data_IF_502194397971
#
_entry.id   IF_502194397971
#
_cell.length_a   1.000
_cell.length_b   1.000
_cell.length_c   1.000
_cell.angle_alpha   90.00
_cell.angle_beta   90.00
_cell.angle_gamma   90.00
#
_symmetry.space_group_name_H-M   'P 1'
#
loop_
_entity.id
_entity.type
_entity.pdbx_description
1 polymer ?
#
# COMPACT_ATOMS: atom_id res chain seq x y z
N UNK A 1 -3.00 40.05 38.33
CA UNK A 1 -1.69 40.25 37.22
C UNK A 1 -1.43 39.09 36.91
N UNK A 2 -0.32 38.87 38.86
CA UNK A 2 0.63 37.87 38.71
C UNK A 2 -0.19 36.45 38.44
N UNK A 3 -1.29 35.78 38.74
CA UNK A 3 -1.86 34.40 38.53
C UNK A 3 -2.37 34.35 36.95
N UNK A 4 -2.39 35.31 36.38
CA UNK A 4 -2.79 35.54 34.51
C UNK A 4 -1.24 34.62 33.85
N UNK A 5 0.24 35.26 34.65
CA UNK A 5 1.22 35.15 33.88
C UNK A 5 1.97 33.88 34.45
N UNK A 6 1.45 33.44 35.74
CA UNK A 6 1.52 31.98 35.97
C UNK A 6 0.63 30.84 35.01
N UNK A 7 -0.50 30.93 35.20
CA UNK A 7 -1.04 30.61 34.28
C UNK A 7 -0.95 30.37 32.72
N UNK A 8 -0.57 31.36 31.95
CA UNK A 8 -0.05 31.20 31.13
C UNK A 8 1.39 30.44 30.85
N UNK A 9 2.09 30.11 31.98
CA UNK A 9 3.68 30.00 31.77
C UNK A 9 3.06 28.32 32.20
N UNK A 10 2.64 27.75 32.78
CA UNK A 10 2.20 26.28 32.66
C UNK A 10 1.44 25.79 31.45
N UNK A 11 0.88 26.90 30.99
CA UNK A 11 -0.40 26.34 29.54
C UNK A 11 0.65 26.19 29.00
N UNK A 12 2.23 26.59 28.71
CA UNK A 12 2.90 26.97 27.70
C UNK A 12 3.88 25.86 27.51
N UNK A 13 4.39 25.45 29.42
CA UNK A 13 5.44 24.31 29.38
C UNK A 13 4.32 23.23 29.08
N UNK A 14 3.44 23.01 29.51
CA UNK A 14 2.32 21.66 29.20
C UNK A 14 2.36 21.27 27.58
N UNK A 15 2.05 22.82 26.89
CA UNK A 15 2.38 22.15 25.40
C UNK A 15 3.48 22.02 24.87
N UNK A 16 4.67 22.69 25.50
CA UNK A 16 6.12 21.85 24.56
C UNK A 16 6.34 20.49 25.26
N UNK A 17 6.02 20.48 26.06
CA UNK A 17 5.95 18.96 26.94
C UNK A 17 4.93 18.13 25.80
N UNK A 18 4.13 18.70 25.18
CA UNK A 18 3.11 17.11 23.82
C UNK A 18 3.82 17.49 23.27
N UNK A 19 4.48 18.74 22.72
CA UNK A 19 5.19 19.20 21.27
C UNK A 19 6.65 18.22 21.46
N UNK A 20 6.98 18.00 22.39
CA UNK A 20 8.03 16.91 23.12
C UNK A 20 7.75 15.58 22.75
N UNK A 21 6.85 15.07 23.28
CA UNK A 21 6.40 14.04 23.09
C UNK A 21 5.75 13.24 21.73
N UNK A 22 5.29 14.00 21.26
CA UNK A 22 4.72 14.26 19.27
C UNK A 22 5.68 14.29 18.49
N UNK A 23 6.83 14.95 19.09
CA UNK A 23 8.09 14.55 17.77
C UNK A 23 8.60 13.16 17.88
N UNK A 24 8.64 12.80 19.64
CA UNK A 24 9.70 11.56 19.72
C UNK A 24 8.59 10.46 19.04
N UNK A 25 7.32 10.31 19.10
CA UNK A 25 6.82 9.34 18.67
C UNK A 25 6.45 8.95 17.22
N UNK A 26 6.66 10.10 16.54
CA UNK A 26 6.89 10.33 15.13
C UNK A 26 8.22 10.00 14.68
N UNK A 27 9.28 9.75 15.54
CA UNK A 27 10.54 9.89 14.97
C UNK A 27 10.34 8.28 15.28
N UNK A 28 10.21 7.62 16.32
CA UNK A 28 9.58 6.25 16.83
C UNK A 28 8.84 5.23 15.42
N UNK A 29 7.85 6.24 15.19
CA UNK A 29 6.96 5.32 14.31
C UNK A 29 7.65 5.19 12.40
N UNK A 30 8.36 6.38 12.59
CA UNK A 30 9.18 6.51 11.25
C UNK A 30 10.26 5.22 11.09
N UNK A 31 10.97 4.87 12.16
CA UNK A 31 11.69 3.89 12.23
C UNK A 31 10.81 2.21 12.13
N UNK A 32 9.77 2.25 13.01
CA UNK A 32 9.03 1.15 12.90
C UNK A 32 8.44 1.05 11.39
N UNK A 33 7.77 1.79 10.64
CA UNK A 33 7.99 2.28 9.44
C UNK A 33 9.10 1.58 8.33
N UNK A 34 10.28 2.14 8.86
CA UNK A 34 11.17 1.31 8.07
C UNK A 34 11.68 0.02 8.12
N UNK A 35 11.39 -0.59 9.52
CA UNK A 35 11.58 -2.06 9.93
C UNK A 35 10.41 -2.62 9.48
N UNK A 36 9.50 -2.35 9.13
CA UNK A 36 8.36 -3.12 8.78
C UNK A 36 8.59 -3.41 7.14
N UNK A 37 8.88 -2.25 6.53
CA UNK A 37 9.47 -1.90 4.90
C UNK A 37 10.62 -3.24 4.71
N UNK A 38 11.23 -3.23 5.31
CA UNK A 38 13.05 -4.01 5.07
C UNK A 38 12.28 -5.90 5.61
N UNK A 39 11.04 -6.20 6.24
CA UNK A 39 10.81 -7.38 6.61
C UNK A 39 9.96 -7.46 6.05
N UNK A 40 8.97 -6.98 5.29
CA UNK A 40 8.23 -7.16 3.99
C UNK A 40 8.71 -7.17 2.72
N UNK A 41 10.05 -6.32 2.37
CA UNK A 41 11.10 -6.86 1.28
C UNK A 41 11.44 -8.15 1.99
N UNK A 42 11.92 -8.83 2.60
CA UNK A 42 12.66 -9.79 3.43
C UNK A 42 11.89 -11.26 2.96
N UNK A 43 10.49 -10.70 3.14
CA UNK A 43 8.97 -12.07 3.27
C UNK A 43 9.08 -12.47 1.74
N UNK A 44 9.42 -11.20 0.73
CA UNK A 44 8.73 -11.00 -0.61
C UNK A 44 10.20 -11.84 -1.29
N UNK A 45 11.30 -11.88 -0.64
CA UNK A 45 12.02 -11.97 -1.26
C UNK A 45 12.48 -14.25 -0.62
N UNK A 46 12.55 -13.76 0.64
CA UNK A 46 11.88 -15.70 1.22
C UNK A 46 10.71 -16.24 0.00
N UNK A 47 10.04 -15.95 -0.51
CA UNK A 47 8.79 -16.29 -1.28
C UNK A 47 9.06 -16.67 -2.32
N UNK A 48 9.77 -15.45 -2.92
CA UNK A 48 10.59 -15.90 -4.39
C UNK A 48 11.69 -17.23 -4.49
N UNK A 49 12.23 -17.25 -3.24
CA UNK A 49 12.90 -18.56 -2.86
C UNK A 49 12.25 -19.91 -3.20
N UNK A 50 11.33 -19.91 -2.21
CA UNK A 50 10.75 -20.86 -1.96
C UNK A 50 9.52 -21.47 -2.84
N UNK A 51 8.67 -20.30 -3.34
CA UNK A 51 7.86 -20.89 -4.44
C UNK A 51 8.29 -21.34 -5.93
N UNK A 52 9.35 -21.35 -6.03
CA UNK A 52 9.41 -22.58 -6.87
C UNK A 52 8.44 -22.10 -8.68
N UNK A 53 8.69 -20.30 -8.87
CA UNK A 53 7.89 -20.22 -10.24
C UNK A 53 6.36 -20.10 -9.60
N UNK A 54 5.66 -19.92 -8.40
CA UNK A 54 4.57 -19.13 -8.10
C UNK A 54 3.98 -18.08 -7.40
N UNK A 55 4.71 -17.02 -8.50
CA UNK A 55 4.20 -15.31 -8.24
C UNK A 55 2.69 -15.70 -7.83
N UNK A 56 1.87 -15.15 -6.66
CA UNK A 56 0.61 -15.43 -6.60
C UNK A 56 -0.15 -14.17 -7.22
N UNK A 57 -1.66 -13.89 -7.97
CA UNK A 57 -1.77 -12.54 -8.44
C UNK A 57 -2.05 -11.92 -6.88
N UNK A 58 -2.05 -12.15 -5.58
CA UNK A 58 -2.57 -11.50 -4.72
C UNK A 58 -0.79 -10.38 -4.65
N UNK A 59 0.30 -11.58 -4.62
CA UNK A 59 1.12 -10.82 -4.24
C UNK A 59 1.83 -9.89 -5.47
N UNK A 60 0.65 -9.69 -6.55
CA UNK A 60 1.33 -8.69 -7.66
C UNK A 60 0.95 -7.05 -7.07
N UNK A 61 -0.21 -7.22 -6.15
CA UNK A 61 -0.30 -5.98 -6.25
C UNK A 61 0.12 -5.32 -4.72
N UNK A 62 0.65 -6.77 -3.97
CA UNK A 62 1.64 -5.85 -3.27
C UNK A 62 2.71 -5.84 -3.03
N UNK A 63 3.39 -6.13 -4.34
CA UNK A 63 4.60 -5.69 -4.85
C UNK A 63 5.14 -4.60 -5.34
N UNK A 64 3.94 -3.83 -5.91
CA UNK A 64 3.53 -2.95 -6.52
C UNK A 64 3.75 -1.49 -5.36
N UNK A 65 2.83 -1.43 -4.65
CA UNK A 65 3.54 -1.09 -3.50
C UNK A 65 4.69 -1.04 -2.27
N UNK A 66 5.30 -2.54 -2.72
CA UNK A 66 6.58 -2.32 -2.21
C UNK A 66 8.01 -1.46 -2.93
N UNK A 67 7.94 -1.72 -4.14
CA UNK A 67 8.39 -1.13 -5.12
C UNK A 67 8.40 0.18 -5.01
N UNK A 68 6.89 0.96 -4.86
CA UNK A 68 7.01 2.71 -4.71
C UNK A 68 7.88 2.64 -2.75
N UNK A 69 7.16 2.07 -2.34
CA UNK A 69 7.95 2.39 -1.21
C UNK A 69 9.54 2.36 -1.02
N UNK A 70 10.19 1.26 -1.79
CA UNK A 70 12.24 1.47 -1.90
C UNK A 70 12.36 2.55 -3.07
N UNK A 71 11.33 2.70 -3.70
CA UNK A 71 11.91 4.25 -4.32
C UNK A 71 11.95 5.55 -3.52
N UNK A 72 10.65 5.79 -2.84
CA UNK A 72 11.20 6.41 -1.79
C UNK A 72 11.99 6.59 -0.96
N UNK A 73 12.53 5.48 -0.36
CA UNK A 73 13.64 4.75 0.39
C UNK A 73 14.89 5.67 -0.56
N UNK A 74 15.01 5.10 -1.77
CA UNK A 74 16.17 5.06 -2.78
C UNK A 74 16.91 3.90 -2.92
N UNK A 75 15.91 3.46 -2.04
CA UNK A 75 17.13 1.56 -2.19
C UNK A 75 16.79 0.71 -3.24
N UNK A 76 17.97 1.88 -4.68
CA UNK A 76 18.06 1.06 -6.11
C UNK A 76 17.95 -0.17 -6.38
N UNK A 77 18.74 -0.82 -5.46
CA UNK A 77 19.03 -2.61 -5.39
C UNK A 77 17.78 -3.34 -5.56
N UNK A 78 17.33 -3.05 -3.98
CA UNK A 78 15.71 -3.46 -4.20
C UNK A 78 14.70 -3.40 -4.95
N UNK A 79 14.70 -1.89 -5.43
CA UNK A 79 13.43 -1.73 -6.32
C UNK A 79 13.85 -2.63 -7.59
N UNK A 80 15.45 -2.74 -8.06
CA UNK A 80 15.55 -3.31 -9.01
C UNK A 80 14.88 -5.28 -9.04
N UNK A 81 15.23 -5.56 -8.27
CA UNK A 81 15.07 -6.84 -7.78
C UNK A 81 13.50 -7.37 -7.53
N UNK A 82 12.65 -6.13 -7.15
CA UNK A 82 10.87 -6.72 -6.83
C UNK A 82 10.76 -6.19 -8.32
N UNK A 83 11.32 -5.21 -9.12
CA UNK A 83 10.54 -5.24 -11.01
C UNK A 83 11.10 -6.21 -11.40
N UNK A 84 12.18 -7.14 -11.51
CA UNK A 84 12.66 -8.44 -12.24
C UNK A 84 11.64 -9.32 -11.35
N UNK A 85 10.84 -9.46 -9.82
CA UNK A 85 9.75 -10.18 -10.21
C UNK A 85 8.80 -10.06 -10.69
N UNK A 86 8.12 -9.13 -10.55
CA UNK A 86 7.05 -8.09 -11.09
C UNK A 86 7.13 -8.71 -12.13
N UNK A 87 7.71 -8.62 -13.43
CA UNK A 87 8.28 -9.04 -14.38
C UNK A 87 8.18 -10.25 -14.70
N UNK A 88 8.83 -11.37 -14.17
CA UNK A 88 8.35 -12.69 -14.14
C UNK A 88 6.90 -13.09 -14.10
N UNK A 89 6.53 -12.58 -13.19
CA UNK A 89 5.31 -12.47 -12.80
C UNK A 89 4.12 -12.36 -13.82
N UNK A 90 4.36 -11.29 -14.68
CA UNK A 90 3.73 -11.02 -15.85
C UNK A 90 3.74 -11.69 -16.84
N UNK A 91 4.99 -12.75 -17.24
CA UNK A 91 5.46 -12.98 -17.95
C UNK A 91 4.83 -14.58 -17.54
N UNK A 92 4.42 -15.16 -16.62
CA UNK A 92 3.94 -16.40 -16.38
C UNK A 92 2.42 -16.58 -16.68
N UNK A 93 2.49 -17.46 -17.79
CA UNK A 93 0.97 -18.21 -18.43
C UNK A 93 -0.51 -17.82 -17.35
N UNK A 94 0.37 -18.40 -16.32
CA UNK A 94 -0.76 -18.90 -15.63
C UNK A 94 -1.64 -17.76 -14.81
N UNK A 95 -0.36 -16.78 -14.66
CA UNK A 95 -1.14 -15.86 -14.02
C UNK A 95 -1.73 -14.68 -15.15
N UNK A 96 -1.12 -14.52 -16.33
CA UNK A 96 -1.73 -13.87 -17.59
C UNK A 96 -3.08 -14.75 -17.91
N UNK A 97 -3.51 -15.84 -17.69
CA UNK A 97 -4.47 -16.52 -18.20
C UNK A 97 -5.64 -16.22 -16.90
N UNK A 98 -5.04 -15.95 -16.10
CA UNK A 98 -6.08 -16.22 -14.92
C UNK A 98 -6.63 -14.26 -14.58
N UNK A 99 -5.55 -13.16 -15.10
CA UNK A 99 -5.78 -12.09 -15.30
C UNK A 99 -7.36 -12.08 -16.49
N UNK A 100 -6.57 -12.74 -17.42
CA UNK A 100 -7.70 -12.17 -18.56
C UNK A 100 -9.27 -12.83 -18.37
N UNK A 101 -9.03 -14.27 -17.09
CA UNK A 101 -10.24 -14.55 -17.17
C UNK A 101 -11.07 -13.80 -16.01
N UNK A 102 -10.30 -13.22 -15.26
CA UNK A 102 -10.99 -12.19 -14.37
C UNK A 102 -11.29 -10.88 -14.81
N UNK A 103 -10.51 -10.20 -15.75
CA UNK A 103 -10.97 -8.77 -16.82
C UNK A 103 -12.37 -9.29 -17.06
N UNK A 104 -12.19 -10.32 -18.25
CA UNK A 104 -13.41 -10.99 -19.18
C UNK A 104 -14.60 -11.06 -18.15
N UNK A 105 -14.57 -11.31 -16.70
CA UNK A 105 -15.75 -11.83 -15.74
C UNK A 105 -16.15 -10.11 -15.57
N UNK A 106 -14.93 -9.25 -15.24
CA UNK A 106 -15.51 -8.45 -14.59
C UNK A 106 -16.19 -7.06 -16.01
N UNK A 107 -15.42 -7.45 -17.27
CA UNK A 107 -16.42 -6.32 -18.13
C UNK A 107 -17.68 -6.91 -18.45
N UNK A 108 -17.87 -8.22 -18.24
CA UNK A 108 -19.10 -8.80 -18.78
C UNK A 108 -20.48 -8.46 -17.24
N UNK A 109 -20.14 -8.27 -16.44
CA UNK A 109 -20.88 -7.59 -14.91
C UNK A 109 -20.92 -6.40 -15.47
N UNK A 110 -19.93 -5.26 -15.70
CA UNK A 110 -19.95 -4.18 -16.09
C UNK A 110 -21.44 -3.49 -17.37
N UNK A 111 -21.05 -4.62 -18.36
CA UNK A 111 -22.14 -4.51 -19.40
C UNK A 111 -23.66 -4.90 -18.58
N UNK A 112 -23.34 -5.74 -17.75
CA UNK A 112 -24.40 -6.12 -17.52
C UNK A 112 -25.40 -5.64 -16.27
N UNK A 113 -24.46 -4.69 -15.68
CA UNK A 113 -24.79 -3.56 -14.75
C UNK A 113 -25.43 -2.37 -15.67
N UNK A 114 -24.59 -1.60 -16.68
CA UNK A 114 -25.49 -0.66 -17.27
C UNK A 114 -26.52 -0.85 -17.98
N UNK A 115 -26.42 -2.11 -18.35
CA UNK A 115 -28.19 -2.73 -19.24
C UNK A 115 -29.55 -2.46 -18.34
N UNK A 116 -29.02 -2.70 -16.80
CA UNK A 116 -30.19 -2.41 -16.00
C UNK A 116 -31.16 -1.00 -15.52
N UNK A 117 -29.57 0.17 -15.94
CA UNK A 117 -29.78 1.46 -15.91
C UNK A 117 -31.02 1.95 -16.73
N UNK A 118 -30.76 1.54 -17.86
CA UNK A 118 -31.69 2.19 -19.07
C UNK A 118 -33.17 1.27 -19.08
N UNK A 119 -33.29 0.06 -18.63
CA UNK A 119 -34.47 -0.43 -18.68
C UNK A 119 -35.67 0.30 -17.53
N UNK A 120 -34.80 0.73 -16.54
CA UNK A 120 -35.59 1.73 -15.57
C UNK A 120 -36.35 3.18 -15.73
N UNK A 121 -35.52 3.50 -17.27
CA UNK A 121 -35.66 5.08 -16.92
C UNK A 121 -37.16 4.44 -18.29
N UNK A 122 -36.86 3.55 -19.28
CA UNK A 122 -38.19 3.73 -20.10
C UNK A 122 -39.32 2.88 -19.64
N UNK A 123 -39.85 2.38 -18.62
CA UNK A 123 -41.07 1.80 -17.91
C UNK A 123 -41.45 2.80 -16.94
N UNK A 124 -41.36 3.95 -16.82
CA UNK A 124 -42.30 4.54 -15.92
C UNK A 124 -42.75 6.13 -17.11
N UNK A 125 -43.67 5.58 -17.98
CA UNK A 125 -43.96 6.34 -18.99
C UNK A 125 -45.96 5.54 -19.32
#
# INVERSE_FOLDING_TARGET
MKEMYEKGKEDSEESVSLLETLQEKMKELEKDKDQWLEESFQHVERLEEIALKGVSLSTQVHLDFLIEKMKEKGEKEKVKKLEMMKSKMEENPRVKSALSYMSGKRAAMDRLRGNTDEKKTSSTV
#
